data_IF_001440193651
#
_entry.id   IF_001440193651
#
_cell.length_a   1.000
_cell.length_b   1.000
_cell.length_c   1.000
_cell.angle_alpha   90.00
_cell.angle_beta   90.00
_cell.angle_gamma   90.00
#
_symmetry.space_group_name_H-M   'P 1'
#
loop_
_entity.id
_entity.type
_entity.pdbx_description
1 polymer ?
#
# COMPACT_ATOMS: atom_id res chain seq x y z
N UNK A 1 -6.79 30.45 20.73
CA UNK A 1 -5.62 31.54 20.19
C UNK A 1 -4.71 30.40 19.13
N UNK A 2 -4.76 29.06 19.84
CA UNK A 2 -3.58 28.44 19.22
C UNK A 2 -3.40 28.17 18.22
N UNK A 3 -4.83 27.55 17.33
CA UNK A 3 -4.94 27.62 15.95
C UNK A 3 -4.42 28.80 14.92
N UNK A 4 -5.42 29.74 15.41
CA UNK A 4 -5.10 31.15 14.58
C UNK A 4 -3.90 31.14 14.74
N UNK A 5 -2.16 30.79 15.56
CA UNK A 5 -0.84 30.73 15.42
C UNK A 5 -0.47 29.29 14.37
N UNK A 6 -0.98 28.79 14.38
CA UNK A 6 -0.21 26.93 13.64
C UNK A 6 -1.04 27.45 11.94
N UNK A 7 -2.11 27.77 12.08
CA UNK A 7 -2.31 28.39 10.41
C UNK A 7 -1.67 29.33 10.24
N UNK A 8 -0.82 30.05 11.11
CA UNK A 8 0.53 31.24 10.38
C UNK A 8 1.47 31.17 9.91
N UNK A 9 1.48 29.38 10.00
CA UNK A 9 2.76 28.71 9.84
C UNK A 9 2.74 28.04 8.27
N UNK A 10 3.48 28.27 7.55
CA UNK A 10 3.82 27.79 6.23
C UNK A 10 3.60 26.32 6.21
N UNK A 11 4.49 25.74 6.64
CA UNK A 11 4.68 24.36 6.46
C UNK A 11 3.67 23.70 7.13
N UNK A 12 2.76 23.92 8.51
CA UNK A 12 1.69 23.47 8.77
C UNK A 12 0.44 23.53 7.54
N UNK A 13 0.17 24.40 7.15
CA UNK A 13 -0.45 24.47 6.36
C UNK A 13 -0.08 23.70 5.06
N UNK A 14 0.96 23.37 4.32
CA UNK A 14 1.71 22.92 3.48
C UNK A 14 1.42 21.03 3.78
N UNK A 15 1.98 20.78 4.85
CA UNK A 15 1.40 19.42 5.67
C UNK A 15 0.12 18.90 5.36
N UNK A 16 -1.09 20.42 5.46
CA UNK A 16 -2.78 19.69 5.17
C UNK A 16 -2.70 19.70 4.14
N UNK A 17 -2.40 20.37 3.26
CA UNK A 17 -2.68 20.67 1.78
C UNK A 17 -1.74 19.75 0.73
N UNK A 18 -1.36 18.91 1.60
CA UNK A 18 -0.79 17.59 1.05
C UNK A 18 -1.21 16.71 1.26
N UNK A 19 -1.52 16.40 2.51
CA UNK A 19 -2.87 15.26 2.81
C UNK A 19 -4.18 15.52 1.30
N UNK A 20 -4.55 16.42 1.28
CA UNK A 20 -5.46 16.66 0.56
C UNK A 20 -5.15 16.37 -1.13
N UNK A 21 -3.86 16.91 -1.29
CA UNK A 21 -3.22 16.42 -2.52
C UNK A 21 -3.38 14.97 -2.89
N UNK A 22 -2.78 14.27 -1.90
CA UNK A 22 -2.44 12.85 -2.02
C UNK A 22 -3.66 12.08 -2.16
N UNK A 23 -4.68 12.63 -1.18
CA UNK A 23 -5.82 11.69 -1.74
C UNK A 23 -6.72 11.87 -2.17
N UNK A 24 -6.57 13.32 -3.30
CA UNK A 24 -6.71 13.14 -4.69
C UNK A 24 -6.02 12.50 -5.55
N UNK A 25 -4.64 12.63 -5.60
CA UNK A 25 -3.69 11.25 -6.39
C UNK A 25 -4.27 9.96 -6.68
N UNK A 26 -4.71 9.39 -5.29
CA UNK A 26 -4.91 8.11 -5.02
C UNK A 26 -6.35 7.96 -5.72
N UNK A 27 -7.24 8.85 -5.32
CA UNK A 27 -8.68 8.58 -5.73
C UNK A 27 -9.17 8.73 -7.20
N UNK A 28 -7.86 9.73 -8.33
CA UNK A 28 -7.88 9.42 -9.51
C UNK A 28 -7.39 8.03 -9.90
N UNK A 29 -6.17 7.56 -8.93
CA UNK A 29 -5.44 6.19 -9.49
C UNK A 29 -6.40 5.11 -9.03
N UNK A 30 -7.18 5.44 -8.31
CA UNK A 30 -8.42 4.22 -7.63
C UNK A 30 -9.87 3.95 -8.91
N UNK A 31 -10.03 5.51 -9.66
CA UNK A 31 -10.82 5.16 -10.24
C UNK A 31 -10.74 4.13 -11.83
N UNK A 32 -9.23 3.98 -11.61
CA UNK A 32 -8.99 3.37 -12.71
C UNK A 32 -8.13 1.83 -12.52
N UNK A 33 -8.98 1.83 -11.40
CA UNK A 33 -9.13 0.35 -10.51
C UNK A 33 -7.56 -0.11 -9.36
N UNK A 34 -6.72 0.97 -9.37
CA UNK A 34 -5.83 0.63 -8.50
C UNK A 34 -4.37 0.22 -9.51
N UNK A 35 -4.49 -0.17 -10.36
CA UNK A 35 -3.87 -0.10 -11.47
C UNK A 35 -2.62 -0.15 -11.00
N UNK A 36 -1.29 -0.50 -10.58
CA UNK A 36 0.15 -0.08 -11.08
C UNK A 36 0.90 -0.59 -12.37
N UNK A 37 0.00 -1.48 -12.87
CA UNK A 37 1.05 -1.78 -14.52
C UNK A 37 0.06 -1.42 -15.18
N UNK A 38 0.56 -1.21 -16.76
CA UNK A 38 -0.26 -1.40 -17.84
C UNK A 38 0.08 -2.18 -18.82
N UNK A 39 -0.46 -2.91 -19.23
CA UNK A 39 -0.42 -4.14 -20.52
C UNK A 39 -1.10 -3.97 -21.36
N UNK A 40 -0.71 -3.39 -22.67
CA UNK A 40 -1.61 -3.42 -24.03
C UNK A 40 -1.28 -4.80 -24.54
N UNK A 41 -2.52 -5.43 -24.88
CA UNK A 41 -2.99 -6.83 -25.71
C UNK A 41 -3.24 -6.75 -27.13
N UNK A 42 -2.42 -7.31 -28.19
CA UNK A 42 -2.73 -7.65 -29.34
C UNK A 42 -2.19 -9.19 -29.90
N UNK A 43 -3.55 -9.38 -30.94
CA UNK A 43 -3.37 -10.81 -31.47
C UNK A 43 -3.11 -10.37 -32.79
N UNK A 44 -1.99 -10.86 -33.61
CA UNK A 44 -1.76 -10.72 -34.84
C UNK A 44 -2.91 -11.68 -36.02
N UNK A 45 -3.80 -12.07 -35.33
CA UNK A 45 -4.84 -13.37 -36.02
C UNK A 45 -5.99 -12.90 -35.68
N UNK A 46 -6.94 -12.31 -35.20
CA UNK A 46 -8.27 -12.24 -35.38
C UNK A 46 -8.86 -13.07 -34.85
N UNK A 47 -8.82 -14.26 -35.59
CA UNK A 47 -9.48 -15.86 -35.62
C UNK A 47 -9.16 -16.27 -35.15
N UNK A 48 -7.59 -16.25 -34.30
CA UNK A 48 -6.91 -17.04 -33.26
C UNK A 48 -7.89 -16.76 -31.96
N UNK A 49 -8.85 -18.12 -31.90
CA UNK A 49 -9.92 -18.25 -30.53
C UNK A 49 -8.76 -18.37 -29.60
N UNK A 50 -7.77 -19.02 -29.10
CA UNK A 50 -7.44 -19.30 -28.30
C UNK A 50 -6.91 -17.79 -27.51
N UNK A 51 -5.94 -17.17 -28.09
CA UNK A 51 -5.47 -15.71 -28.35
C UNK A 51 -6.60 -15.03 -27.85
N UNK A 52 -7.89 -14.95 -28.80
CA UNK A 52 -8.45 -14.18 -28.42
C UNK A 52 -9.51 -14.32 -26.93
N UNK A 53 -9.45 -15.62 -26.69
CA UNK A 53 -10.14 -15.93 -25.37
C UNK A 53 -9.48 -15.55 -23.86
N UNK A 54 -7.76 -16.12 -24.13
CA UNK A 54 -7.01 -15.46 -23.46
C UNK A 54 -7.03 -13.66 -22.95
N UNK A 55 -6.83 -13.14 -24.05
CA UNK A 55 -7.17 -11.95 -23.86
C UNK A 55 -8.27 -11.06 -23.82
N UNK A 56 -9.26 -12.03 -23.62
CA UNK A 56 -10.99 -11.36 -23.04
C UNK A 56 -10.86 -11.77 -21.27
N UNK A 57 -10.55 -12.92 -21.07
CA UNK A 57 -10.25 -13.23 -19.80
C UNK A 57 -9.81 -12.47 -19.11
N UNK A 58 -8.14 -12.00 -19.40
CA UNK A 58 -7.39 -10.94 -18.81
C UNK A 58 -8.18 -9.54 -19.09
N UNK A 59 -8.56 -8.99 -19.67
CA UNK A 59 -9.31 -7.52 -20.11
C UNK A 59 -10.77 -7.70 -19.01
N UNK A 60 -11.08 -9.01 -18.83
CA UNK A 60 -12.30 -9.04 -17.65
C UNK A 60 -12.12 -9.62 -16.22
N UNK A 61 -10.81 -9.86 -15.79
CA UNK A 61 -10.41 -9.88 -14.93
C UNK A 61 -9.89 -8.66 -13.89
N UNK A 62 -10.40 -8.45 -12.67
CA UNK A 62 -10.06 -7.53 -11.68
C UNK A 62 -8.64 -7.89 -10.91
N UNK A 63 -8.06 -6.90 -11.51
CA UNK A 63 -6.54 -7.34 -11.41
C UNK A 63 -5.42 -5.82 -10.85
N UNK A 64 -4.40 -5.90 -10.20
CA UNK A 64 -3.75 -5.16 -10.36
C UNK A 64 -2.95 -4.61 -11.46
N UNK A 65 -2.98 -5.31 -12.25
CA UNK A 65 -2.55 -5.13 -13.63
C UNK A 65 -3.64 -4.66 -14.63
N UNK A 66 -3.49 -3.04 -15.72
CA UNK A 66 -4.47 -3.05 -16.48
C UNK A 66 -4.17 -3.73 -17.57
N UNK A 67 -4.82 -4.79 -18.25
CA UNK A 67 -5.15 -5.27 -19.88
C UNK A 67 -6.10 -4.42 -20.43
N UNK A 68 -5.26 -3.70 -21.57
CA UNK A 68 -6.09 -2.85 -22.58
C UNK A 68 -5.47 -3.93 -23.87
N UNK A 69 -6.61 -3.59 -24.90
CA UNK A 69 -6.56 -4.24 -26.11
C UNK A 69 -5.72 -2.97 -26.86
N UNK A 70 -4.94 -3.67 -28.52
CA UNK A 70 -4.65 -2.61 -29.74
C UNK A 70 -5.14 -3.41 -30.71
N UNK A 71 -5.93 -2.67 -31.75
CA UNK A 71 -6.19 -3.35 -33.13
C UNK A 71 -5.16 -3.66 -33.69
N UNK A 72 -4.08 -3.27 -33.75
CA UNK A 72 -2.77 -3.54 -34.25
C UNK A 72 -1.25 -3.70 -33.51
N UNK A 73 -0.56 -4.55 -34.33
CA UNK A 73 0.66 -4.37 -33.29
C UNK A 73 1.61 -3.38 -32.90
N UNK A 74 1.53 -2.91 -34.66
CA UNK A 74 1.89 -0.78 -34.75
C UNK A 74 1.32 -0.31 -33.37
N UNK A 75 0.39 -0.43 -33.34
CA UNK A 75 -0.45 0.17 -32.48
C UNK A 75 0.22 -0.08 -30.79
N UNK A 76 0.15 -1.55 -30.33
CA UNK A 76 1.21 -1.81 -29.48
C UNK A 76 2.51 -1.93 -29.02
N UNK A 77 2.86 -1.31 -29.86
CA UNK A 77 4.22 -0.62 -29.91
C UNK A 77 4.44 0.41 -29.82
N UNK A 78 3.72 1.19 -30.16
CA UNK A 78 3.26 3.05 -29.88
C UNK A 78 2.83 2.86 -28.52
N UNK A 79 1.98 2.46 -28.19
CA UNK A 79 1.38 2.37 -26.95
C UNK A 79 2.54 2.59 -25.89
N UNK A 80 3.79 1.60 -26.08
CA UNK A 80 4.71 1.33 -25.14
C UNK A 80 5.70 2.29 -25.23
N UNK A 81 6.05 2.77 -26.46
CA UNK A 81 7.28 3.89 -26.60
C UNK A 81 6.55 5.08 -26.00
N UNK A 82 5.18 5.72 -26.24
CA UNK A 82 4.77 6.64 -26.12
C UNK A 82 4.32 6.65 -24.52
N UNK A 83 4.63 5.39 -23.84
CA UNK A 83 4.09 5.39 -22.16
C UNK A 83 2.88 5.32 -21.84
N UNK A 84 1.85 4.66 -22.58
CA UNK A 84 0.76 4.46 -22.43
C UNK A 84 0.42 3.36 -21.82
N UNK A 85 1.54 2.46 -21.82
CA UNK A 85 1.43 1.12 -21.37
C UNK A 85 2.75 0.85 -20.66
N UNK A 86 2.91 -0.10 -20.00
CA UNK A 86 4.48 -0.16 -19.27
C UNK A 86 4.79 -1.75 -20.44
N UNK A 87 3.96 -2.48 -20.95
CA UNK A 87 4.42 -3.40 -21.85
C UNK A 87 3.48 -3.68 -22.66
N UNK A 88 3.59 -4.63 -23.69
CA UNK A 88 2.85 -5.02 -24.91
C UNK A 88 2.93 -6.43 -24.99
N UNK A 89 2.18 -7.43 -24.84
CA UNK A 89 1.92 -8.87 -25.42
C UNK A 89 1.39 -9.12 -26.54
N UNK A 90 2.19 -9.92 -27.39
CA UNK A 90 1.62 -10.09 -28.76
C UNK A 90 1.45 -11.38 -29.35
N UNK A 91 0.19 -11.62 -29.50
CA UNK A 91 -0.16 -13.15 -29.88
C UNK A 91 0.22 -13.37 -31.07
N UNK A 92 1.19 -14.47 -31.71
CA UNK A 92 1.43 -14.42 -32.99
C UNK A 92 0.54 -15.16 -33.75
N UNK A 93 0.47 -15.06 -34.92
CA UNK A 93 -0.55 -15.21 -36.15
C UNK A 93 -0.62 -16.29 -35.53
N UNK A 94 -0.41 -17.34 -34.93
CA UNK A 94 -1.02 -18.75 -34.75
C UNK A 94 -0.82 -19.80 -33.49
N UNK A 95 -1.49 -19.25 -32.26
CA UNK A 95 -1.19 -19.32 -31.22
C UNK A 95 -1.16 -21.08 -31.32
N UNK A 96 -2.76 -21.54 -31.26
CA UNK A 96 -2.83 -22.61 -31.01
C UNK A 96 -1.98 -23.56 -31.67
N UNK A 97 -1.54 -23.52 -33.51
CA UNK A 97 -0.97 -24.27 -33.67
C UNK A 97 0.62 -24.25 -33.33
N UNK A 98 0.82 -22.89 -32.77
CA UNK A 98 2.20 -22.93 -31.72
C UNK A 98 2.28 -23.75 -30.34
N UNK A 99 1.50 -23.83 -30.11
CA UNK A 99 1.15 -24.60 -28.83
C UNK A 99 1.15 -26.47 -29.21
N UNK A 100 0.76 -26.22 -30.20
CA UNK A 100 0.65 -27.86 -30.94
C UNK A 100 1.75 -28.79 -31.27
N UNK A 101 2.53 -26.89 -32.02
CA UNK A 101 4.03 -27.41 -32.45
C UNK A 101 5.36 -27.95 -31.18
N UNK A 102 4.94 -27.23 -30.03
CA UNK A 102 5.68 -27.40 -28.90
C UNK A 102 5.85 -28.76 -28.64
N UNK A 103 4.31 -29.22 -28.58
CA UNK A 103 4.46 -30.64 -27.76
C UNK A 103 4.87 -31.70 -29.05
N UNK A 104 4.42 -31.52 -29.72
CA UNK A 104 4.81 -32.55 -31.29
C UNK A 104 6.63 -32.93 -30.81
N UNK A 105 7.06 -31.74 -31.24
CA UNK A 105 8.42 -31.47 -31.34
C UNK A 105 9.66 -31.34 -29.83
N UNK A 106 8.78 -31.13 -28.69
CA UNK A 106 9.66 -31.27 -27.40
C UNK A 106 10.09 -29.42 -27.42
N UNK A 107 10.04 -28.65 -28.37
CA UNK A 107 10.64 -27.57 -28.13
C UNK A 107 9.97 -26.25 -29.08
N UNK A 108 10.16 -25.08 -28.53
CA UNK A 108 9.33 -23.83 -29.49
C UNK A 108 10.72 -23.47 -30.89
N UNK A 109 9.95 -23.42 -31.72
CA UNK A 109 10.46 -23.37 -33.39
C UNK A 109 10.42 -21.81 -33.17
N UNK A 110 9.18 -20.99 -32.68
CA UNK A 110 8.57 -19.57 -32.82
C UNK A 110 8.02 -19.30 -31.28
N UNK A 111 8.04 -18.29 -30.94
CA UNK A 111 7.75 -17.59 -29.54
C UNK A 111 6.22 -17.64 -29.89
N UNK A 112 5.20 -18.53 -29.75
CA UNK A 112 3.69 -18.31 -29.79
C UNK A 112 3.08 -16.47 -28.75
N UNK A 113 3.84 -16.04 -28.08
CA UNK A 113 3.46 -14.81 -27.27
C UNK A 113 4.99 -14.06 -27.37
N UNK A 114 4.78 -12.95 -28.05
CA UNK A 114 5.92 -12.13 -27.86
C UNK A 114 5.81 -10.49 -26.78
N UNK A 115 6.48 -10.73 -26.16
CA UNK A 115 6.38 -9.70 -25.34
C UNK A 115 8.00 -9.05 -24.88
N UNK A 116 7.61 -7.14 -24.98
CA UNK A 116 7.47 -6.21 -25.33
C UNK A 116 7.73 -5.41 -24.06
N UNK A 117 8.61 -4.74 -23.33
CA UNK A 117 8.30 -3.82 -22.03
C UNK A 117 9.88 -2.39 -21.89
N UNK A 118 9.49 -1.58 -21.62
CA UNK A 118 10.67 -0.22 -21.33
C UNK A 118 11.79 -0.88 -20.26
N UNK A 119 11.27 -1.51 -18.98
CA UNK A 119 12.19 -1.67 -18.16
C UNK A 119 11.43 -3.13 -17.36
N UNK A 120 12.33 -3.90 -16.48
CA UNK A 120 11.73 -4.94 -15.77
C UNK A 120 11.34 -4.39 -14.77
N UNK A 121 10.41 -5.42 -13.88
CA UNK A 121 9.64 -4.68 -12.55
C UNK A 121 9.24 -6.07 -11.74
N UNK A 122 8.81 -6.14 -10.71
CA UNK A 122 8.31 -7.57 -10.30
C UNK A 122 6.30 -7.10 -10.66
N UNK A 123 6.29 -6.23 -10.83
CA UNK A 123 4.63 -6.59 -11.35
C UNK A 123 4.53 -6.72 -12.35
N UNK A 124 5.72 -6.83 -13.37
CA UNK A 124 5.72 -7.32 -14.51
C UNK A 124 5.96 -8.67 -14.84
N UNK A 125 7.02 -9.68 -13.68
CA UNK A 125 7.06 -10.50 -13.72
C UNK A 125 5.72 -11.39 -12.85
N UNK A 126 4.97 -10.72 -12.00
CA UNK A 126 3.67 -11.47 -11.67
C UNK A 126 2.90 -10.96 -12.52
N UNK A 127 2.72 -10.38 -13.78
CA UNK A 127 2.11 -10.30 -14.77
C UNK A 127 2.28 -11.60 -15.68
N UNK A 128 3.79 -11.94 -15.87
CA UNK A 128 3.96 -13.06 -16.39
C UNK A 128 3.21 -13.94 -16.39
N UNK A 129 2.94 -14.11 -14.74
CA UNK A 129 2.86 -15.51 -13.69
C UNK A 129 1.48 -15.65 -14.32
N UNK A 130 0.78 -14.30 -14.24
CA UNK A 130 -0.85 -14.49 -14.55
C UNK A 130 -1.21 -14.89 -16.04
N UNK A 131 -0.10 -14.31 -17.22
CA UNK A 131 -0.36 -15.34 -18.19
C UNK A 131 0.18 -16.68 -19.10
N UNK A 132 1.13 -17.17 -17.45
CA UNK A 132 1.42 -18.46 -17.93
C UNK A 132 0.37 -19.25 -17.45
N UNK A 133 -0.57 -18.55 -16.09
CA UNK A 133 -1.80 -19.74 -15.98
C UNK A 133 -2.62 -20.15 -16.43
N UNK A 134 -2.71 -18.55 -17.50
CA UNK A 134 -3.66 -18.93 -18.35
C UNK A 134 -3.91 -19.63 -19.85
N UNK A 135 -2.18 -19.50 -20.60
CA UNK A 135 -1.81 -20.73 -21.26
C UNK A 135 -1.68 -21.72 -20.86
N UNK A 136 -1.36 -22.05 -19.45
CA UNK A 136 -1.01 -23.49 -18.70
C UNK A 136 -2.17 -24.34 -19.36
N UNK A 137 -3.51 -23.94 -18.99
CA UNK A 137 -4.66 -25.13 -19.08
C UNK A 137 -4.78 -25.56 -20.88
N UNK A 138 -4.28 -24.70 -21.85
CA UNK A 138 -4.65 -24.86 -22.74
C UNK A 138 -3.15 -25.70 -23.36
N UNK A 139 -2.22 -25.65 -23.62
CA UNK A 139 -1.03 -26.29 -23.20
C UNK A 139 -0.95 -27.64 -22.51
N UNK A 140 -1.32 -27.62 -20.97
CA UNK A 140 -1.93 -28.79 -20.91
C UNK A 140 -3.01 -29.78 -21.04
N UNK A 141 -4.00 -29.20 -21.85
CA UNK A 141 -4.99 -30.27 -22.60
C UNK A 141 -4.09 -30.68 -23.59
N UNK A 142 -3.55 -30.36 -24.74
CA UNK A 142 -2.54 -30.58 -25.95
C UNK A 142 -1.57 -31.86 -25.09
N UNK A 143 -0.60 -31.12 -24.56
CA UNK A 143 0.10 -32.75 -23.99
C UNK A 143 -0.84 -33.85 -23.21
N UNK A 144 -2.04 -33.66 -22.72
CA UNK A 144 -2.56 -34.79 -22.26
C UNK A 144 -3.48 -35.05 -23.10
N UNK A 145 -3.91 -34.62 -24.64
CA UNK A 145 -4.50 -35.50 -25.55
C UNK A 145 -3.67 -36.11 -26.36
N UNK A 146 -2.13 -35.42 -26.25
CA UNK A 146 -1.01 -36.06 -27.53
C UNK A 146 -0.78 -37.55 -26.55
N UNK A 147 -0.61 -37.42 -25.25
CA UNK A 147 -0.49 -38.43 -24.40
C UNK A 147 -1.45 -39.54 -24.48
N UNK A 148 -3.04 -39.35 -24.41
CA UNK A 148 -3.88 -40.46 -24.42
C UNK A 148 -3.75 -41.23 -25.53
N UNK A 149 -3.81 -40.04 -26.81
CA UNK A 149 -3.97 -40.49 -28.33
C UNK A 149 -2.72 -41.66 -28.68
N UNK A 150 -1.45 -41.33 -28.31
CA UNK A 150 -0.23 -41.93 -28.54
C UNK A 150 -0.21 -43.23 -27.78
N UNK A 151 -0.64 -43.80 -26.74
CA UNK A 151 -0.78 -44.67 -25.48
C UNK A 151 -2.30 -45.05 -25.38
N UNK A 152 -3.11 -45.23 -25.52
CA UNK A 152 -4.52 -45.57 -25.38
C UNK A 152 -5.21 -45.64 -26.97
N UNK A 153 -4.66 -44.50 -27.64
CA UNK A 153 -5.55 -44.41 -29.15
C UNK A 153 -7.40 -43.95 -28.88
N UNK A 154 -7.36 -43.13 -27.99
CA UNK A 154 -8.75 -42.97 -27.60
C UNK A 154 -8.84 -41.61 -28.28
N UNK A 155 -10.31 -41.57 -28.95
CA UNK A 155 -10.70 -40.19 -30.02
C UNK A 155 -11.07 -38.80 -29.09
N UNK A 156 -10.15 -37.61 -29.66
CA UNK A 156 -10.36 -36.41 -29.24
C UNK A 156 -11.45 -35.57 -28.86
N UNK A 157 -12.61 -36.18 -29.07
CA UNK A 157 -14.01 -35.29 -28.86
C UNK A 157 -14.02 -35.61 -27.59
N UNK A 158 -13.74 -36.79 -26.98
CA UNK A 158 -14.67 -36.88 -25.45
C UNK A 158 -13.33 -37.11 -24.32
N UNK A 159 -12.42 -37.07 -25.09
CA UNK A 159 -10.84 -36.50 -24.10
C UNK A 159 -11.30 -35.33 -23.77
N UNK A 160 -11.51 -34.04 -24.57
CA UNK A 160 -11.96 -32.74 -24.17
C UNK A 160 -12.93 -32.68 -23.27
N UNK A 161 -13.83 -33.36 -23.40
CA UNK A 161 -15.48 -33.18 -22.38
C UNK A 161 -14.58 -33.59 -20.94
N UNK A 162 -13.83 -35.14 -21.36
CA UNK A 162 -13.63 -35.49 -19.97
C UNK A 162 -12.31 -34.56 -19.41
N UNK A 163 -11.50 -33.66 -20.05
CA UNK A 163 -10.53 -33.20 -19.76
C UNK A 163 -11.03 -31.63 -18.91
N UNK A 164 -11.95 -31.23 -19.48
CA UNK A 164 -12.65 -29.85 -19.01
C UNK A 164 -12.99 -29.81 -17.90
N UNK A 165 -13.79 -31.37 -17.67
CA UNK A 165 -15.21 -31.51 -16.32
C UNK A 165 -14.11 -32.11 -15.33
N UNK A 166 -13.12 -32.98 -15.75
CA UNK A 166 -12.18 -32.69 -14.39
C UNK A 166 -11.05 -31.73 -13.95
N UNK A 167 -11.35 -30.89 -14.98
CA UNK A 167 -10.33 -29.61 -14.39
C UNK A 167 -11.07 -28.59 -13.95
N UNK A 168 -12.48 -28.27 -14.41
CA UNK A 168 -13.54 -27.49 -13.65
C UNK A 168 -13.93 -28.02 -12.47
N UNK A 169 -12.22 -27.49 -11.26
CA UNK A 169 -12.71 -28.19 -10.23
C UNK A 169 -12.86 -26.76 -9.31
N UNK A 170 -14.27 -26.68 -8.82
CA UNK A 170 -14.95 -25.60 -8.61
C UNK A 170 -14.40 -25.52 -6.96
N UNK A 171 -13.95 -26.04 -6.33
CA UNK A 171 -13.01 -26.29 -4.82
C UNK A 171 -12.09 -25.62 -5.10
N UNK A 172 -11.30 -24.35 -4.39
CA UNK A 172 -10.07 -23.87 -3.80
C UNK A 172 -9.44 -25.21 -3.67
N UNK A 173 -8.44 -25.47 -4.12
CA UNK A 173 -7.57 -26.46 -4.00
C UNK A 173 -6.43 -26.31 -2.70
N UNK A 174 -6.55 -24.56 -2.57
CA UNK A 174 -5.95 -24.19 -1.21
C UNK A 174 -6.91 -23.30 -0.21
N UNK A 175 -6.87 -23.70 0.87
CA UNK A 175 -7.93 -22.94 1.69
C UNK A 175 -6.74 -22.00 2.55
N UNK A 176 -6.83 -21.00 2.36
CA UNK A 176 -6.04 -19.39 2.51
C UNK A 176 -6.77 -18.80 3.97
N UNK A 177 -6.19 -19.34 5.24
CA UNK A 177 -6.50 -18.94 6.41
C UNK A 177 -5.82 -18.04 6.87
N UNK A 178 -5.59 -17.03 7.51
CA UNK A 178 -5.24 -15.91 8.11
C UNK A 178 -4.94 -16.31 9.84
N UNK A 179 -3.86 -16.36 10.23
CA UNK A 179 -3.79 -16.67 11.78
C UNK A 179 -4.47 -15.66 12.51
N UNK A 180 -4.67 -14.32 12.19
CA UNK A 180 -4.99 -13.37 12.94
C UNK A 180 -6.16 -12.59 12.87
N UNK A 181 -7.11 -13.13 11.67
CA UNK A 181 -8.19 -12.77 11.32
C UNK A 181 -9.10 -13.83 10.93
N UNK A 182 -10.46 -13.71 11.60
CA UNK A 182 -11.49 -14.32 10.77
C UNK A 182 -12.22 -13.85 9.71
N UNK A 183 -11.52 -12.18 9.16
CA UNK A 183 -12.25 -12.20 8.31
C UNK A 183 -11.37 -12.48 6.57
N UNK A 184 -12.19 -13.04 5.93
CA UNK A 184 -11.87 -13.01 4.42
C UNK A 184 -11.20 -11.59 4.12
N UNK A 185 -10.43 -11.43 3.42
CA UNK A 185 -9.18 -10.26 3.07
C UNK A 185 -10.49 -10.04 1.95
N UNK A 186 -11.23 -8.95 1.79
CA UNK A 186 -11.75 -8.54 0.73
C UNK A 186 -10.27 -8.02 -0.71
N UNK A 187 -10.42 -8.65 -1.70
CA UNK A 187 -9.55 -7.54 -2.22
C UNK A 187 -8.98 -6.07 -2.29
N UNK A 188 -8.39 -5.84 -1.46
CA UNK A 188 -7.30 -4.78 -0.77
C UNK A 188 -6.67 -4.08 -2.01
N UNK A 189 -7.84 -3.03 -2.64
CA UNK A 189 -6.68 -2.22 -3.55
C UNK A 189 -5.40 -1.77 -2.61
N UNK A 190 -4.66 -2.62 -3.77
CA UNK A 190 -2.89 -2.84 -3.31
C UNK A 190 -2.54 -0.91 -2.94
N UNK A 191 -2.89 -0.47 -3.50
CA UNK A 191 -2.57 1.11 -3.31
C UNK A 191 -3.22 1.85 -1.99
N UNK A 192 -4.36 1.16 -2.06
CA UNK A 192 -5.06 1.76 -0.62
C UNK A 192 -4.16 1.13 0.95
N UNK A 193 -3.16 0.02 0.83
CA UNK A 193 -2.94 -0.73 2.29
C UNK A 193 -1.56 0.67 2.64
N UNK A 194 -0.75 0.85 1.86
CA UNK A 194 0.43 1.85 2.24
C UNK A 194 -0.35 3.32 2.39
N UNK A 195 -1.70 3.98 2.14
CA UNK A 195 -2.28 5.24 2.23
C UNK A 195 -2.40 5.58 3.50
N UNK A 196 -3.00 4.28 4.28
CA UNK A 196 -3.06 4.44 6.00
C UNK A 196 -2.06 4.87 6.77
N UNK A 197 -1.08 4.23 6.25
CA UNK A 197 0.87 4.34 6.88
C UNK A 197 0.91 5.34 6.31
N UNK A 198 0.88 5.83 5.21
CA UNK A 198 1.63 7.38 5.01
C UNK A 198 0.85 8.33 5.50
N UNK A 199 -0.51 8.30 5.57
CA UNK A 199 -1.52 9.12 6.25
C UNK A 199 -0.94 9.77 7.49
N UNK A 200 -0.87 8.25 8.34
CA UNK A 200 -0.88 7.81 9.98
C UNK A 200 0.80 9.05 10.57
N UNK A 201 1.39 8.66 9.30
CA UNK A 201 3.31 9.57 9.54
C UNK A 201 2.50 11.06 8.95
N UNK A 202 1.63 11.37 9.06
CA UNK A 202 1.55 12.78 8.78
C UNK A 202 1.08 13.36 9.54
N UNK A 203 -0.03 12.85 10.94
CA UNK A 203 -0.08 13.39 12.34
C UNK A 203 1.02 13.06 13.03
N UNK A 204 1.89 11.94 12.55
CA UNK A 204 2.66 12.17 13.22
C UNK A 204 3.91 13.65 12.91
N UNK A 205 4.61 13.56 11.65
CA UNK A 205 4.70 14.75 11.43
C UNK A 205 4.91 15.76 11.68
N UNK A 206 3.54 16.18 11.64
CA UNK A 206 2.68 17.50 12.15
C UNK A 206 2.47 17.26 13.69
N UNK A 207 2.84 16.79 14.41
CA UNK A 207 3.04 16.53 16.50
C UNK A 207 4.28 17.28 16.62
N UNK A 208 5.46 16.70 15.85
CA UNK A 208 6.72 16.61 16.02
C UNK A 208 7.13 17.93 15.45
N UNK A 209 6.76 18.68 14.51
CA UNK A 209 7.08 19.65 13.65
C UNK A 209 6.30 21.11 14.73
N UNK A 210 5.37 20.56 15.32
CA UNK A 210 4.63 21.72 16.29
C UNK A 210 5.23 21.99 17.71
N UNK A 211 6.49 20.82 18.17
CA UNK A 211 7.43 20.91 19.06
C UNK A 211 8.11 22.35 18.69
N UNK A 212 9.18 21.91 17.40
CA UNK A 212 9.72 23.27 17.13
C UNK A 212 9.00 24.74 16.99
N UNK A 213 7.61 24.60 16.69
CA UNK A 213 6.75 25.92 16.77
C UNK A 213 6.24 26.35 17.89
N UNK A 214 6.39 25.31 18.87
CA UNK A 214 5.74 25.57 20.74
C UNK A 214 7.13 26.62 20.57
N UNK A 215 8.18 25.81 20.75
CA UNK A 215 9.75 26.39 21.09
C UNK A 215 10.24 27.63 20.52
N UNK A 216 9.85 27.92 19.14
CA UNK A 216 10.08 29.08 18.72
C UNK A 216 9.25 30.23 19.31
N UNK A 217 8.21 30.14 19.83
CA UNK A 217 6.88 30.67 20.29
C UNK A 217 7.53 30.97 21.34
N UNK A 218 7.75 29.73 22.27
CA UNK A 218 8.41 30.56 23.24
C UNK A 218 9.23 31.30 23.56
N UNK A 219 10.64 30.99 22.53
CA UNK A 219 11.43 31.82 22.24
C UNK A 219 11.20 33.21 22.88
N UNK A 220 10.32 33.53 21.48
CA UNK A 220 9.54 35.07 21.34
C UNK A 220 9.25 35.68 22.45
N UNK A 221 8.74 35.26 23.47
CA UNK A 221 8.16 35.54 24.53
C UNK A 221 6.82 35.29 24.50
N UNK A 222 5.82 33.97 23.69
CA UNK A 222 5.12 33.97 23.64
C UNK A 222 4.13 33.76 24.58
N UNK A 223 4.88 33.13 25.45
CA UNK A 223 4.27 32.08 27.04
C UNK A 223 4.98 33.10 28.15
N UNK A 224 5.68 33.65 28.19
CA UNK A 224 6.75 34.56 28.74
C UNK A 224 5.12 34.41 30.43
N UNK A 225 4.47 34.87 30.05
CA UNK A 225 3.07 35.34 31.69
C UNK A 225 3.05 33.61 31.92
N UNK A 226 3.49 32.46 31.88
CA UNK A 226 2.65 31.45 31.77
C UNK A 226 4.03 30.41 33.00
N UNK A 227 3.43 30.13 34.30
CA UNK A 227 4.39 29.23 35.20
C UNK A 227 5.27 28.34 34.70
N UNK A 228 6.30 28.36 34.64
CA UNK A 228 7.41 27.48 34.18
C UNK A 228 7.38 25.91 33.96
N UNK A 229 6.40 25.35 35.76
CA UNK A 229 5.82 24.38 36.14
C UNK A 229 4.72 23.95 35.20
N UNK A 230 3.93 24.68 34.14
CA UNK A 230 2.74 25.00 33.15
C UNK A 230 3.53 24.34 32.36
N UNK A 231 4.59 24.53 31.96
CA UNK A 231 4.92 24.84 29.90
C UNK A 231 4.60 23.60 29.08
N UNK A 232 5.05 22.25 30.39
CA UNK A 232 4.88 21.35 29.49
C UNK A 232 3.58 20.89 28.87
N UNK A 233 2.05 21.12 29.86
CA UNK A 233 0.84 21.05 29.54
C UNK A 233 0.49 22.11 28.21
N UNK A 234 0.94 23.50 28.56
CA UNK A 234 0.60 24.08 27.18
C UNK A 234 1.58 23.90 25.67
N UNK A 235 2.58 23.03 25.90
CA UNK A 235 2.95 22.67 24.93
C UNK A 235 2.03 21.33 24.24
N UNK A 236 2.07 20.53 25.44
CA UNK A 236 1.00 19.24 25.04
C UNK A 236 -0.42 19.64 24.63
N UNK A 237 -0.49 20.73 25.05
CA UNK A 237 -2.03 21.22 24.13
C UNK A 237 -1.80 22.04 22.58
N UNK A 238 -0.49 22.93 22.61
CA UNK A 238 0.28 23.02 21.43
C UNK A 238 -0.18 22.36 20.36
N UNK A 239 0.73 21.00 21.16
CA UNK A 239 1.11 19.56 20.06
C UNK A 239 -0.41 18.93 19.85
N UNK A 240 -1.14 18.68 20.31
CA UNK A 240 -2.96 18.53 20.74
C UNK A 240 -3.87 19.09 19.77
N UNK A 241 -3.35 20.32 19.79
CA UNK A 241 -4.56 21.43 18.63
C UNK A 241 -3.65 20.48 17.20
N UNK A 242 -2.55 20.89 16.84
CA UNK A 242 -1.54 19.99 15.66
C UNK A 242 -2.42 19.16 14.95
N UNK A 243 -1.87 18.21 16.13
CA UNK A 243 -2.37 16.54 15.81
C UNK A 243 -3.82 16.43 15.55
N UNK A 244 -4.74 16.92 16.35
CA UNK A 244 -5.89 16.72 16.16
C UNK A 244 -6.45 17.56 14.96
N UNK A 245 -5.97 18.54 14.07
CA UNK A 245 -6.63 19.23 13.54
C UNK A 245 -5.72 18.06 12.17
N UNK A 246 -5.01 17.76 12.06
CA UNK A 246 -4.39 16.86 11.17
C UNK A 246 -5.01 15.28 10.63
N UNK A 247 -5.31 14.63 12.43
CA UNK A 247 -6.18 13.71 11.83
C UNK A 247 -7.51 14.02 12.05
N UNK A 248 -8.25 14.92 11.63
CA UNK A 248 -9.46 15.00 11.27
C UNK A 248 -9.12 15.16 9.88
N UNK A 249 -7.68 15.93 9.24
CA UNK A 249 -7.77 15.46 8.01
C UNK A 249 -8.08 14.29 7.54
N UNK A 250 -7.19 13.66 8.01
CA UNK A 250 -6.46 11.94 7.67
C UNK A 250 -7.65 11.14 7.84
N UNK A 251 -8.77 11.30 8.34
CA UNK A 251 -10.13 10.87 8.94
C UNK A 251 -10.79 10.84 7.21
N UNK A 252 -11.18 12.23 7.42
CA UNK A 252 -11.56 12.59 6.11
C UNK A 252 -11.21 11.64 4.96
N UNK A 253 -9.81 11.98 4.95
CA UNK A 253 -9.39 11.67 3.51
C UNK A 253 -9.42 10.02 3.55
N UNK A 254 -9.42 9.12 4.30
CA UNK A 254 -9.26 7.81 4.79
C UNK A 254 -11.13 7.25 4.00
N UNK A 255 -11.90 8.30 5.05
CA UNK A 255 -13.70 8.13 4.95
C UNK A 255 -13.49 7.98 2.92
N UNK A 256 -13.30 9.49 2.36
CA UNK A 256 -13.21 9.76 1.13
C UNK A 256 -12.45 8.83 0.16
N UNK A 257 -11.54 7.65 0.71
CA UNK A 257 -10.72 6.60 -0.09
C UNK A 257 -11.80 5.55 -0.01
N UNK A 258 -12.90 5.19 1.03
CA UNK A 258 -13.09 3.92 0.44
C UNK A 258 -12.58 3.18 1.61
N UNK A 259 -11.61 4.07 2.64
CA UNK A 259 -10.60 2.32 3.15
C UNK A 259 -11.03 2.27 4.65
N UNK A 260 -12.19 2.81 5.22
CA UNK A 260 -12.76 2.28 6.41
C UNK A 260 -13.50 1.20 6.54
N UNK A 261 -12.91 0.29 7.92
CA UNK A 261 -14.07 -0.87 8.09
C UNK A 261 -15.04 -0.64 8.61
N UNK A 262 -15.13 0.24 9.88
CA UNK A 262 -15.90 1.09 10.73
C UNK A 262 -15.04 2.16 11.32
N UNK A 263 -16.50 2.78 11.32
CA UNK A 263 -16.34 4.09 11.45
C UNK A 263 -15.67 4.67 13.05
N UNK A 264 -16.72 3.54 13.91
CA UNK A 264 -16.33 3.94 14.81
C UNK A 264 -14.74 3.13 15.67
N UNK A 265 -14.86 2.35 15.23
CA UNK A 265 -13.14 1.60 15.15
C UNK A 265 -12.14 2.18 15.05
N UNK A 266 -12.34 3.03 13.77
CA UNK A 266 -11.46 3.95 13.30
C UNK A 266 -11.22 4.97 14.11
N UNK A 267 -12.31 6.30 14.72
CA UNK A 267 -12.09 7.08 15.65
C UNK A 267 -11.58 6.68 16.42
N UNK A 268 -12.33 5.70 17.31
CA UNK A 268 -11.29 5.21 18.41
C UNK A 268 -9.55 5.02 18.28
N UNK A 269 -9.24 4.10 16.92
CA UNK A 269 -7.98 4.19 17.19
C UNK A 269 -7.24 5.55 16.81
N UNK A 270 -7.56 6.40 16.24
CA UNK A 270 -6.89 7.61 15.67
C UNK A 270 -6.78 8.54 16.80
N UNK A 271 -7.90 8.19 17.58
CA UNK A 271 -8.00 9.27 19.23
C UNK A 271 -6.89 8.59 19.86
N UNK A 272 -7.05 7.59 20.42
CA UNK A 272 -5.67 6.94 20.53
C UNK A 272 -4.23 7.09 20.08
N UNK A 273 -4.01 7.13 18.82
CA UNK A 273 -2.81 7.12 18.37
C UNK A 273 -2.54 8.57 17.93
N UNK A 274 -3.45 9.85 18.44
CA UNK A 274 -3.49 11.54 18.43
C UNK A 274 -2.48 11.46 19.49
N UNK A 275 -3.12 10.79 20.92
CA UNK A 275 -3.03 11.04 22.32
C UNK A 275 -1.45 10.06 22.12
N UNK A 276 -0.73 9.42 21.84
CA UNK A 276 0.39 8.63 21.71
C UNK A 276 1.58 9.85 20.99
N UNK A 277 1.06 10.14 19.78
CA UNK A 277 1.94 10.87 19.20
C UNK A 277 1.86 12.40 19.56
N UNK A 278 0.99 12.93 20.45
CA UNK A 278 1.05 14.08 21.48
C UNK A 278 2.42 13.98 22.72
N UNK A 279 2.41 12.34 23.04
CA UNK A 279 2.82 11.61 24.72
C UNK A 279 4.68 11.74 23.75
N UNK A 280 4.63 11.14 22.42
CA UNK A 280 5.99 11.31 21.70
C UNK A 280 6.70 12.24 21.30
N UNK A 281 6.23 13.27 21.25
CA UNK A 281 6.68 14.70 20.02
C UNK A 281 6.74 15.65 21.80
N UNK A 282 6.30 14.84 22.70
CA UNK A 282 6.63 15.86 23.56
C UNK A 282 8.00 15.30 24.30
N UNK A 283 8.20 13.75 24.76
CA UNK A 283 9.56 12.86 25.12
C UNK A 283 10.76 13.49 23.82
N UNK A 284 10.29 13.52 22.82
CA UNK A 284 11.19 14.11 21.50
C UNK A 284 11.54 15.55 22.21
N UNK A 285 10.89 16.09 22.74
CA UNK A 285 11.02 17.62 22.73
C UNK A 285 11.79 18.38 24.08
N UNK A 286 11.57 17.82 24.91
CA UNK A 286 11.89 17.27 25.96
C UNK A 286 13.66 16.66 26.02
N UNK A 287 14.11 15.54 25.43
CA UNK A 287 15.28 14.64 24.47
C UNK A 287 16.01 15.98 23.98
N UNK A 288 15.69 16.62 23.14
CA UNK A 288 16.45 17.31 21.77
C UNK A 288 16.87 18.74 22.55
N UNK A 289 16.01 19.40 23.41
CA UNK A 289 16.18 20.61 24.18
C UNK A 289 15.96 22.09 22.90
N UNK A 290 16.54 21.76 22.01
CA UNK A 290 16.49 23.43 21.47
C UNK A 290 16.27 22.82 19.86
N UNK A 291 15.89 23.24 19.27
CA UNK A 291 14.77 23.77 18.08
C UNK A 291 15.41 23.46 16.93
N UNK A 292 17.23 23.53 17.02
CA UNK A 292 17.97 23.14 15.85
C UNK A 292 17.96 21.60 15.63
N UNK A 293 17.91 20.76 16.84
CA UNK A 293 18.28 19.64 17.28
C UNK A 293 17.26 18.61 16.81
N UNK A 294 15.97 19.36 17.00
CA UNK A 294 14.88 18.76 16.36
C UNK A 294 14.30 18.91 15.23
N UNK A 295 15.33 20.02 14.53
CA UNK A 295 14.93 19.83 13.29
C UNK A 295 15.94 19.48 11.91
N UNK A 296 17.12 18.88 12.66
CA UNK A 296 17.68 17.84 12.19
C UNK A 296 17.51 16.57 11.67
N UNK A 297 16.96 16.33 13.36
CA UNK A 297 16.63 14.40 13.63
C UNK A 297 15.14 14.64 13.49
N UNK A 298 13.88 15.30 12.71
CA UNK A 298 13.10 14.92 12.45
C UNK A 298 13.01 14.25 10.68
N UNK A 299 14.00 15.15 10.02
CA UNK A 299 13.50 14.04 8.62
C UNK A 299 13.98 12.75 8.85
N UNK A 300 15.56 12.43 9.60
CA UNK A 300 15.93 10.89 9.78
C UNK A 300 14.71 9.92 10.53
N UNK A 301 14.46 10.61 11.97
CA UNK A 301 13.37 10.00 12.60
C UNK A 301 12.34 9.58 11.56
N UNK A 302 11.27 10.57 10.95
CA UNK A 302 10.53 10.05 9.24
C UNK A 302 10.80 9.06 8.90
N UNK A 303 12.26 9.18 7.87
CA UNK A 303 12.76 7.47 7.38
C UNK A 303 12.96 6.84 8.16
N UNK A 304 13.36 6.36 9.48
CA UNK A 304 12.89 5.27 10.34
C UNK A 304 12.04 4.77 10.05
N UNK A 305 10.91 5.81 11.05
CA UNK A 305 9.66 5.39 11.20
C UNK A 305 8.97 4.64 10.02
N UNK A 306 9.32 4.94 8.81
CA UNK A 306 8.61 4.61 7.27
C UNK A 306 9.25 3.64 6.65
N UNK A 307 10.55 3.31 7.56
CA UNK A 307 11.53 1.87 7.02
C UNK A 307 10.83 0.79 8.30
N UNK A 308 10.68 1.37 9.06
CA UNK A 308 10.58 0.30 10.36
C UNK A 308 8.99 -0.13 10.65
N UNK A 309 8.12 0.99 10.67
CA UNK A 309 6.88 0.68 10.73
C UNK A 309 6.07 -0.08 9.88
N UNK A 310 5.20 -1.01 9.38
CA UNK A 310 4.26 -1.60 8.61
C UNK A 310 3.88 -1.02 8.06
N UNK A 311 4.28 0.30 6.98
CA UNK A 311 3.71 1.12 6.18
C UNK A 311 3.65 0.66 4.60
N UNK A 312 4.76 0.15 4.14
CA UNK A 312 5.13 -0.63 3.46
C UNK A 312 5.37 -2.09 2.66
N UNK A 313 6.07 -2.26 4.17
CA UNK A 313 6.78 -3.53 4.19
C UNK A 313 6.52 -3.85 5.81
N UNK A 314 6.66 -5.56 5.60
CA UNK A 314 6.50 -5.70 7.30
C UNK A 314 7.86 -6.23 7.81
N UNK A 315 8.29 -6.26 8.53
CA UNK A 315 9.53 -6.71 8.70
C UNK A 315 9.09 -7.64 10.43
N UNK A 316 9.63 -8.54 10.24
CA UNK A 316 9.32 -9.44 11.28
C UNK A 316 10.33 -9.38 11.80
N UNK A 317 10.38 -9.32 13.41
CA UNK A 317 11.07 -9.22 14.34
C UNK A 317 12.12 -8.72 14.79
N UNK A 318 11.59 -7.34 14.28
CA UNK A 318 12.17 -6.03 14.63
C UNK A 318 12.18 -5.43 15.93
N UNK A 319 12.55 -5.79 16.87
CA UNK A 319 12.24 -4.89 18.09
C UNK A 319 12.30 -3.18 17.82
N UNK A 320 13.00 -2.64 17.14
CA UNK A 320 13.09 -0.86 17.06
C UNK A 320 11.42 -0.12 16.43
N UNK A 321 10.25 -1.18 15.67
CA UNK A 321 8.84 -0.61 15.59
C UNK A 321 8.03 -0.25 16.70
N UNK A 322 8.34 -1.41 17.80
CA UNK A 322 8.14 -0.81 19.27
C UNK A 322 8.34 0.42 19.98
N UNK A 323 9.09 0.94 19.62
CA UNK A 323 9.45 2.70 19.71
C UNK A 323 8.17 3.76 19.30
N UNK A 324 7.82 3.03 17.70
CA UNK A 324 7.25 3.99 17.12
C UNK A 324 5.89 4.14 17.18
N UNK A 325 4.63 4.98 17.69
CA UNK A 325 3.45 5.38 18.01
C UNK A 325 2.76 4.79 16.10
N UNK A 326 3.44 5.04 15.39
CA UNK A 326 2.58 4.53 13.65
C UNK A 326 2.03 2.63 13.79
N UNK A 327 3.42 1.96 14.38
CA UNK A 327 3.41 0.43 14.32
C UNK A 327 2.13 -0.01 15.55
N UNK A 328 1.83 0.94 16.54
CA UNK A 328 0.89 0.11 17.26
C UNK A 328 -0.72 0.71 16.67
N UNK A 329 -0.97 1.69 15.69
CA UNK A 329 -2.14 2.12 14.74
C UNK A 329 -2.16 1.27 13.95
N UNK A 330 -1.43 0.79 12.98
CA UNK A 330 -2.02 -0.13 11.91
C UNK A 330 -1.78 -1.43 12.21
N UNK A 331 -1.29 -1.91 13.30
CA UNK A 331 -1.56 -2.85 13.50
C UNK A 331 -2.93 -3.41 14.36
N UNK A 332 -3.57 -2.25 14.99
CA UNK A 332 -4.86 -2.16 16.41
C UNK A 332 -5.75 -2.14 15.58
N UNK A 333 -5.99 -2.18 13.84
CA UNK A 333 -6.60 -2.20 12.97
C UNK A 333 -6.93 -3.69 12.78
N UNK A 334 -6.14 -4.51 12.80
CA UNK A 334 -6.37 -5.82 12.56
C UNK A 334 -6.31 -6.58 13.60
N UNK A 335 -5.69 -6.71 14.79
CA UNK A 335 -5.79 -7.20 15.81
C UNK A 335 -5.89 -6.19 17.13
N UNK A 336 -6.95 -6.37 18.13
CA UNK A 336 -7.81 -6.11 19.16
C UNK A 336 -6.76 -5.67 20.01
N UNK A 337 -5.92 -6.69 20.40
CA UNK A 337 -4.78 -6.76 21.61
C UNK A 337 -3.83 -5.47 21.70
N UNK A 338 -3.64 -4.91 20.28
CA UNK A 338 -2.64 -3.79 20.36
C UNK A 338 -3.43 -2.72 20.73
N UNK A 339 -4.49 -2.02 20.88
CA UNK A 339 -5.62 -1.66 21.68
C UNK A 339 -4.94 -1.30 23.03
N UNK A 340 -4.69 -2.81 23.67
CA UNK A 340 -4.19 -2.45 24.93
C UNK A 340 -2.53 -2.19 25.03
N UNK A 341 -1.49 -2.39 23.99
CA UNK A 341 -0.50 -1.83 23.88
C UNK A 341 -0.38 0.00 23.72
N UNK A 342 -1.45 -0.10 23.10
CA UNK A 342 -1.40 1.57 22.42
C UNK A 342 -1.78 2.68 24.53
N UNK A 343 -2.47 1.46 25.15
CA UNK A 343 -2.79 2.43 26.29
C UNK A 343 -1.51 2.41 27.40
N UNK A 344 -1.04 1.15 27.18
CA UNK A 344 0.37 0.75 27.94
C UNK A 344 1.57 2.05 27.51
N UNK A 345 1.77 1.63 26.15
CA UNK A 345 2.37 2.59 25.35
C UNK A 345 2.22 4.39 25.87
N UNK A 346 1.15 4.66 25.88
CA UNK A 346 0.73 6.26 26.33
C UNK A 346 1.12 6.50 27.81
N UNK A 347 0.62 5.20 28.81
CA UNK A 347 1.40 5.39 30.13
C UNK A 347 2.53 6.31 30.08
N UNK A 348 3.32 5.00 29.60
CA UNK A 348 5.52 4.68 29.61
C UNK A 348 5.53 6.18 29.02
N UNK A 349 4.74 6.81 27.72
CA UNK A 349 5.55 8.24 27.57
C UNK A 349 5.19 8.88 28.00
N UNK A 350 4.07 9.42 28.61
CA UNK A 350 3.63 10.18 29.48
C UNK A 350 4.22 10.29 31.10
N UNK A 351 4.64 9.79 31.42
CA UNK A 351 5.39 8.99 32.83
C UNK A 351 6.83 9.31 32.52
N UNK A 352 7.86 8.48 31.19
CA UNK A 352 8.92 8.99 31.06
C UNK A 352 9.40 10.90 30.85
N UNK A 353 7.89 11.32 29.87
CA UNK A 353 8.19 12.40 30.03
C UNK A 353 8.14 13.21 30.79
N UNK A 354 6.92 13.60 31.35
CA UNK A 354 6.99 14.01 32.98
C UNK A 354 8.30 13.36 34.14
N UNK A 355 8.96 12.50 33.61
CA UNK A 355 10.25 12.33 34.61
C UNK A 355 11.32 13.61 34.06
N UNK A 356 11.32 13.35 32.68
CA UNK A 356 12.56 13.78 32.23
C UNK A 356 12.16 15.40 32.38
N UNK A 357 11.16 15.80 32.74
CA UNK A 357 10.84 17.42 32.43
C UNK A 357 11.41 17.91 34.24
N UNK A 358 10.70 17.08 35.02
CA UNK A 358 11.31 16.83 36.60
C UNK A 358 12.09 17.49 36.78
N UNK A 359 13.49 16.29 36.15
CA UNK A 359 15.15 16.33 36.60
C UNK A 359 15.23 17.51 35.94
N UNK A 360 14.69 18.21 34.74
CA UNK A 360 15.40 19.40 34.17
C UNK A 360 14.76 21.15 34.99
N UNK A 361 13.86 20.71 35.51
CA UNK A 361 13.16 21.66 36.41
C UNK A 361 14.37 21.98 37.67
N UNK A 362 14.87 20.20 38.24
CA UNK A 362 15.35 20.72 39.54
C UNK A 362 17.16 20.88 39.13
N UNK A 363 17.31 20.88 37.85
CA UNK A 363 18.80 21.00 37.31
C UNK A 363 18.80 22.44 36.98
N UNK A 364 17.62 23.30 37.02
CA UNK A 364 17.69 25.32 36.69
C UNK A 364 17.68 25.67 38.14
#
# INVERSE_FOLDING_TARGET
MMNKRLYKKPAFVTALLLIIVMTVIILFSSNDGGRVVSITLCAENSNDTVATDIIKELTSEKSVVKFSTASSKEQAYSNVENGISDACWIFTDNTEKGMKEYVEDGGFKKPFVQIYQQEDSAFLILAREKLYAKLYPYLAYDLYSDFMSNNYGEDNEQLKERYYNASDIKDDIMDISFLNSDTKVEETNFLVTPLRGVLAMFVMLTSLASVMYFMNDKKRGAFAWINPNRHIFVEGEYIAVSAINTAVFVLVALGISGVFTSFGKELLLMLLYVIMSIGFSILIGEICGRVQVIGSVLPGLMLIMLAVCPVFVVLPGNALQYVFPPFYYLNALYDSRYILHMLIYIAAVYALGFVINRIKIRNW
#
